data_IF_074222958295
#
_entry.id   IF_074222958295
#
_cell.length_a   1.000
_cell.length_b   1.000
_cell.length_c   1.000
_cell.angle_alpha   90.00
_cell.angle_beta   90.00
_cell.angle_gamma   90.00
#
_symmetry.space_group_name_H-M   'P 1'
#
loop_
_entity.id
_entity.type
_entity.pdbx_description
1 polymer ?
#
# COMPACT_ATOMS: atom_id res chain seq x y z
N UNK A 1 -13.65 5.78 7.68
CA UNK A 1 -12.90 4.70 6.92
C UNK A 1 -13.58 5.11 5.19
N UNK A 2 -12.32 5.39 4.49
CA UNK A 2 -11.81 5.79 3.24
C UNK A 2 -12.48 5.05 2.30
N UNK A 3 -13.25 5.15 1.16
CA UNK A 3 -14.08 4.37 0.26
C UNK A 3 -12.59 3.79 -0.69
N UNK A 4 -12.60 3.02 -1.45
CA UNK A 4 -11.80 2.15 -2.38
C UNK A 4 -12.44 3.15 -3.62
N UNK A 5 -11.33 3.10 -4.66
CA UNK A 5 -11.54 3.16 -5.79
C UNK A 5 -12.81 2.58 -6.58
N UNK A 6 -12.93 1.37 -6.23
CA UNK A 6 -13.84 0.15 -6.65
C UNK A 6 -15.34 0.16 -5.55
N UNK A 7 -16.26 0.69 -5.67
CA UNK A 7 -17.27 0.40 -4.96
C UNK A 7 -17.85 -1.02 -3.91
N UNK A 8 -17.37 -1.69 -4.89
CA UNK A 8 -17.52 -2.93 -4.72
C UNK A 8 -16.02 -3.93 -3.48
N UNK A 9 -15.08 -2.71 -3.50
CA UNK A 9 -14.38 -3.34 -2.52
C UNK A 9 -13.88 -2.60 -1.26
N UNK A 10 -15.34 -1.91 -0.95
CA UNK A 10 -15.30 -1.36 0.11
C UNK A 10 -15.17 -1.95 1.30
N UNK A 11 -16.02 -2.79 1.24
CA UNK A 11 -15.94 -4.08 2.68
C UNK A 11 -14.63 -4.84 2.91
N UNK A 12 -14.28 -5.13 2.11
CA UNK A 12 -13.14 -5.87 1.68
C UNK A 12 -11.42 -4.42 2.41
N UNK A 13 -11.97 -3.59 2.18
CA UNK A 13 -11.11 -2.34 2.46
C UNK A 13 -11.01 -2.02 3.50
N UNK A 14 -12.36 -2.41 4.36
CA UNK A 14 -12.87 -1.87 5.86
C UNK A 14 -12.31 -2.95 6.97
N UNK A 15 -12.42 -4.20 6.36
CA UNK A 15 -12.01 -4.87 7.26
C UNK A 15 -10.62 -5.08 7.05
N UNK A 16 -9.47 -4.92 6.17
CA UNK A 16 -8.05 -5.56 6.05
C UNK A 16 -8.10 -4.00 6.57
N UNK A 17 -8.21 -2.26 6.51
CA UNK A 17 -7.88 -1.53 6.96
C UNK A 17 -8.01 -1.12 9.01
N UNK A 18 -8.95 -2.26 9.11
CA UNK A 18 -8.86 -2.64 10.56
C UNK A 18 -8.08 -3.37 11.13
N UNK A 19 -7.67 -4.64 10.74
CA UNK A 19 -6.71 -5.65 10.92
C UNK A 19 -5.29 -5.10 10.82
N UNK A 20 -5.16 -3.81 9.76
CA UNK A 20 -3.67 -3.56 9.56
C UNK A 20 -3.17 -2.45 10.31
N UNK A 21 -4.28 -1.44 10.84
CA UNK A 21 -4.42 -0.93 12.02
C UNK A 21 -3.59 -1.06 13.41
N UNK A 22 -4.73 -1.62 13.72
CA UNK A 22 -4.38 -2.60 15.06
C UNK A 22 -2.74 -3.30 15.23
N UNK A 23 -2.74 -4.10 13.99
CA UNK A 23 -1.41 -4.70 13.69
C UNK A 23 0.01 -3.76 13.66
N UNK A 24 -0.15 -2.68 13.08
CA UNK A 24 0.56 -1.55 12.87
C UNK A 24 0.79 -1.14 14.55
N UNK A 25 -0.08 -0.42 14.88
CA UNK A 25 -0.10 0.07 16.48
C UNK A 25 0.17 -0.58 17.35
N UNK A 26 -0.28 -2.13 17.58
CA UNK A 26 -0.07 -2.89 18.84
C UNK A 26 1.29 -3.84 18.60
N UNK A 27 1.76 -3.88 17.21
CA UNK A 27 2.65 -5.18 17.36
C UNK A 27 4.26 -4.57 15.87
N UNK A 28 4.03 -3.99 15.04
CA UNK A 28 4.97 -3.64 14.07
C UNK A 28 5.66 -2.09 14.61
N UNK A 29 5.14 -0.86 14.79
CA UNK A 29 5.46 -0.21 15.78
C UNK A 29 5.82 -0.60 17.41
N UNK A 30 5.80 -1.91 17.71
CA UNK A 30 6.68 -1.83 19.20
C UNK A 30 7.86 -3.48 18.58
N UNK A 31 8.23 -3.39 16.99
CA UNK A 31 9.16 -4.41 16.85
C UNK A 31 8.64 -5.47 16.22
N UNK A 32 7.61 -6.18 16.30
CA UNK A 32 7.05 -7.42 16.17
C UNK A 32 6.43 -7.21 14.31
N UNK A 33 7.24 -7.64 13.51
CA UNK A 33 6.66 -7.23 12.32
C UNK A 33 6.11 -8.56 11.36
N UNK A 34 5.89 -9.32 11.84
CA UNK A 34 5.07 -10.75 11.74
C UNK A 34 3.70 -10.17 11.05
N UNK A 35 3.45 -10.91 10.04
CA UNK A 35 1.96 -10.50 9.22
C UNK A 35 0.92 -11.21 9.67
N UNK A 36 -0.10 -10.19 10.15
CA UNK A 36 -1.67 -11.69 10.66
C UNK A 36 -2.05 -10.71 9.62
N UNK A 37 -2.51 -10.06 8.97
CA UNK A 37 -3.47 -9.53 7.93
C UNK A 37 -3.66 -9.63 5.98
N UNK A 38 -2.67 -10.90 5.63
CA UNK A 38 -2.12 -11.42 5.00
C UNK A 38 -3.03 -11.78 3.90
N UNK A 39 -4.14 -12.56 4.48
CA UNK A 39 -4.80 -13.03 3.97
C UNK A 39 -6.01 -12.23 3.41
N UNK A 40 -6.31 -11.05 4.09
CA UNK A 40 -7.44 -10.21 4.21
C UNK A 40 -6.69 -8.92 3.08
N UNK A 41 -5.58 -8.95 3.11
CA UNK A 41 -4.46 -7.74 2.38
C UNK A 41 -5.01 -8.14 0.40
N UNK A 42 -4.94 -9.84 0.30
CA UNK A 42 -4.46 -10.39 -1.03
C UNK A 42 -5.85 -10.23 -1.18
N UNK A 43 -7.50 -10.41 -0.54
CA UNK A 43 -8.67 -10.14 -1.34
C UNK A 43 -8.73 -8.68 -1.29
N UNK A 44 -8.18 -8.19 -0.40
CA UNK A 44 -8.81 -6.63 -1.11
C UNK A 44 -7.48 -5.93 -2.46
N UNK A 45 -6.70 -6.60 -2.61
CA UNK A 45 -5.70 -6.10 -3.76
C UNK A 45 -6.03 -6.99 -4.79
N UNK A 46 -6.79 -7.82 -4.71
CA UNK A 46 -7.26 -8.56 -6.20
C UNK A 46 -8.37 -7.83 -6.05
N UNK A 47 -9.20 -7.39 -5.42
CA UNK A 47 -10.30 -6.53 -5.95
C UNK A 47 -9.93 -5.36 -6.62
N UNK A 48 -9.12 -4.86 -5.78
CA UNK A 48 -8.85 -3.21 -6.18
C UNK A 48 -8.09 -3.56 -7.48
N UNK A 49 -7.07 -4.33 -7.53
CA UNK A 49 -6.62 -4.31 -8.99
C UNK A 49 -7.36 -4.41 -10.05
N UNK A 50 -8.64 -5.25 -10.01
CA UNK A 50 -9.29 -5.07 -11.23
C UNK A 50 -10.11 -3.86 -11.53
N UNK A 51 -10.40 -3.24 -10.72
CA UNK A 51 -11.00 -1.60 -10.41
C UNK A 51 -9.90 -0.53 -11.09
N UNK A 52 -8.74 -0.81 -10.90
CA UNK A 52 -7.55 -0.39 -11.44
C UNK A 52 -7.42 -0.09 -13.42
N UNK A 53 -7.91 -1.63 -13.63
CA UNK A 53 -7.84 -2.14 -14.75
C UNK A 53 -8.95 -1.13 -15.57
N UNK A 54 -10.00 -1.85 -14.48
CA UNK A 54 -11.15 -0.74 -15.44
C UNK A 54 -11.31 0.65 -15.65
N UNK A 55 -10.58 1.27 -14.77
CA UNK A 55 -10.06 2.47 -14.70
C UNK A 55 -8.97 3.21 -15.87
N UNK A 56 -8.57 2.25 -16.25
CA UNK A 56 -6.88 2.29 -17.44
C UNK A 56 -6.28 3.05 -16.74
N UNK A 57 -6.23 3.12 -15.46
CA UNK A 57 -4.90 3.87 -14.79
C UNK A 57 -3.75 2.50 -14.47
N UNK A 58 -3.51 1.48 -14.94
CA UNK A 58 -2.49 0.47 -14.22
C UNK A 58 -1.75 0.82 -15.10
N UNK A 59 -1.15 1.59 -16.23
CA UNK A 59 -0.02 1.58 -16.61
C UNK A 59 0.12 2.67 -16.13
N UNK A 60 -0.18 3.81 -15.31
CA UNK A 60 0.36 5.33 -15.13
C UNK A 60 0.98 4.33 -13.72
N UNK A 61 -0.23 3.83 -12.74
CA UNK A 61 0.33 3.03 -11.72
C UNK A 61 2.03 2.30 -11.71
N UNK A 62 1.94 1.29 -12.71
CA UNK A 62 2.94 0.30 -13.00
C UNK A 62 4.44 1.69 -13.07
N UNK A 63 4.47 2.74 -13.95
CA UNK A 63 5.40 3.50 -13.93
C UNK A 63 5.89 4.09 -12.94
N UNK A 64 4.87 5.25 -12.00
CA UNK A 64 4.78 5.19 -11.09
C UNK A 64 5.75 4.74 -10.13
N UNK A 65 5.16 3.30 -10.10
CA UNK A 65 6.22 2.02 -8.71
C UNK A 65 7.22 2.12 -9.49
N UNK A 66 8.06 2.52 -10.29
CA UNK A 66 9.12 2.59 -10.96
C UNK A 66 10.07 3.55 -10.35
N UNK A 67 9.31 4.44 -10.39
CA UNK A 67 10.34 5.94 -9.44
C UNK A 67 10.74 5.26 -7.66
N UNK A 68 11.77 5.78 -7.56
CA UNK A 68 12.17 6.00 -5.99
C UNK A 68 12.39 7.05 -5.65
N UNK A 69 10.91 7.63 -5.08
CA UNK A 69 11.52 9.28 -4.60
C UNK A 69 12.12 9.63 -3.74
N UNK A 70 12.91 8.56 -2.88
CA UNK A 70 13.65 8.76 -1.78
C UNK A 70 14.63 8.88 -2.02
N UNK A 71 15.19 8.27 -3.17
CA UNK A 71 16.73 8.09 -3.21
C UNK A 71 17.24 9.59 -3.89
N UNK A 72 16.35 10.23 -4.40
CA UNK A 72 16.91 11.62 -4.81
C UNK A 72 16.93 12.42 -3.61
N UNK A 73 16.73 12.14 -2.69
CA UNK A 73 17.07 13.34 -1.55
C UNK A 73 18.66 12.47 -0.11
N UNK A 74 19.42 11.18 -0.57
CA UNK A 74 20.26 10.83 -0.18
C UNK A 74 21.48 11.70 -1.19
N UNK A 75 21.68 12.40 -1.93
CA UNK A 75 22.73 12.87 -2.38
C UNK A 75 22.92 14.46 -2.40
N UNK A 76 23.34 14.76 -1.00
CA UNK A 76 24.13 15.92 -1.11
C UNK A 76 24.93 16.32 0.03
N UNK A 77 25.35 15.00 -0.08
CA UNK A 77 26.96 15.04 1.52
C UNK A 77 27.69 13.84 0.57
N UNK A 78 28.35 13.58 -0.61
CA UNK A 78 29.53 12.89 -0.81
C UNK A 78 29.97 14.08 -1.87
N UNK A 79 31.40 14.69 -1.15
CA UNK A 79 32.28 14.98 -1.82
C UNK A 79 32.87 16.40 -2.25
N UNK A 80 33.01 17.34 -1.64
CA UNK A 80 33.89 18.01 -2.24
C UNK A 80 35.00 17.80 -1.33
N UNK A 81 35.91 18.15 -2.48
CA UNK A 81 37.43 18.04 -1.85
C UNK A 81 37.75 18.99 -0.81
#
# INVERSE_FOLDING_TARGET
MSQSIGSQCNELKKEYDACFNKWYSEKFLKGDIRPECEELFKKYKDCVMVAVKQKQIDKLLVEARKDDPFTSSSSENKGKS
#
